data_IF_969650898226
#
_entry.id   IF_969650898226
#
_cell.length_a   1.000
_cell.length_b   1.000
_cell.length_c   1.000
_cell.angle_alpha   90.00
_cell.angle_beta   90.00
_cell.angle_gamma   90.00
#
_symmetry.space_group_name_H-M   'P 1'
#
loop_
_entity.id
_entity.type
_entity.pdbx_description
1 polymer ?
#
# COMPACT_ATOMS: atom_id res chain seq x y z
N UNK A 1 18.18 19.89 2.67
CA UNK A 1 16.84 20.11 2.76
C UNK A 1 15.91 19.38 2.11
N UNK A 2 15.95 19.61 0.72
CA UNK A 2 14.66 18.67 -0.39
C UNK A 2 14.43 17.62 -0.02
N UNK A 3 14.89 16.64 0.73
CA UNK A 3 14.92 15.06 1.19
C UNK A 3 14.06 15.62 2.35
N UNK A 4 14.18 16.26 3.21
CA UNK A 4 13.29 16.78 4.66
C UNK A 4 11.83 16.91 4.06
N UNK A 5 12.03 18.21 3.25
CA UNK A 5 10.98 18.86 3.06
C UNK A 5 10.38 17.41 2.05
N UNK A 6 10.44 16.85 0.94
CA UNK A 6 9.63 16.06 0.74
C UNK A 6 9.17 14.82 1.06
N UNK A 7 10.22 14.29 2.32
CA UNK A 7 9.73 13.58 3.19
C UNK A 7 8.49 13.63 4.24
N UNK A 8 8.47 14.77 4.64
CA UNK A 8 7.24 15.86 5.11
C UNK A 8 6.39 15.96 4.31
N UNK A 9 6.42 16.58 3.08
CA UNK A 9 5.10 16.11 2.25
C UNK A 9 4.34 14.95 2.12
N UNK A 10 5.20 13.83 1.71
CA UNK A 10 5.05 13.03 1.11
C UNK A 10 3.83 11.86 2.60
N UNK A 11 4.95 12.14 3.35
CA UNK A 11 3.92 12.00 4.92
C UNK A 11 2.77 12.58 5.07
N UNK A 12 2.70 13.86 4.99
CA UNK A 12 0.81 14.59 5.43
C UNK A 12 0.40 14.43 4.22
N UNK A 13 0.48 13.97 2.98
CA UNK A 13 0.07 13.53 1.81
C UNK A 13 -0.76 12.03 2.07
N UNK A 14 0.14 11.29 2.37
CA UNK A 14 -0.24 9.87 2.61
C UNK A 14 -0.80 9.41 4.18
N UNK A 15 -1.17 10.49 5.05
CA UNK A 15 -1.24 10.38 6.35
C UNK A 15 -2.92 10.47 5.73
N UNK A 16 -3.62 11.14 4.97
CA UNK A 16 -4.76 11.17 4.68
C UNK A 16 -5.73 9.66 4.31
N UNK A 17 -6.42 9.46 5.63
CA UNK A 17 -7.04 7.96 5.52
C UNK A 17 -8.34 7.82 4.49
N UNK A 18 -8.12 8.16 3.30
CA UNK A 18 -9.26 7.67 2.12
C UNK A 18 -10.10 6.36 2.57
N UNK A 19 -9.81 5.72 2.68
CA UNK A 19 -10.87 4.61 2.79
C UNK A 19 -12.13 4.58 3.73
N UNK A 20 -11.15 4.84 4.96
CA UNK A 20 -11.77 5.78 5.89
C UNK A 20 -12.64 7.18 6.41
N UNK A 21 -12.45 8.08 5.12
CA UNK A 21 -13.07 9.22 4.87
C UNK A 21 -13.65 9.22 3.59
N UNK A 22 -13.78 8.16 2.79
CA UNK A 22 -14.74 7.83 1.44
C UNK A 22 -16.43 6.93 2.44
N UNK A 23 -16.03 6.05 3.28
CA UNK A 23 -16.83 5.26 3.93
C UNK A 23 -17.75 6.23 4.61
N UNK A 24 -17.25 7.34 5.54
CA UNK A 24 -17.86 8.13 6.17
C UNK A 24 -18.81 8.94 5.44
N UNK A 25 -18.29 9.26 4.42
CA UNK A 25 -19.30 10.61 3.21
C UNK A 25 -20.52 9.29 2.60
N UNK A 26 -20.34 7.85 2.54
CA UNK A 26 -21.01 7.49 2.03
C UNK A 26 -21.85 6.76 3.04
N UNK A 27 -21.73 7.26 4.29
CA UNK A 27 -23.05 6.60 4.98
C UNK A 27 -22.85 5.30 6.25
N UNK A 28 -21.54 5.11 5.77
CA UNK A 28 -20.96 3.61 6.63
C UNK A 28 -20.53 4.02 7.92
N UNK A 29 -20.48 5.26 7.98
CA UNK A 29 -19.23 5.57 9.40
C UNK A 29 -18.02 5.00 9.61
N UNK A 30 -17.66 4.45 10.83
CA UNK A 30 -16.13 4.20 11.18
C UNK A 30 -15.95 2.42 11.13
N UNK A 31 -15.28 2.47 9.46
CA UNK A 31 -15.10 1.06 9.22
C UNK A 31 -14.21 0.19 9.94
N UNK A 32 -13.28 0.88 11.16
CA UNK A 32 -12.21 0.25 12.01
C UNK A 32 -13.15 -0.58 13.60
N UNK A 33 -14.31 -0.52 12.99
CA UNK A 33 -15.07 -1.17 14.55
C UNK A 33 -15.69 -2.25 13.64
N UNK A 34 -15.42 -2.63 12.21
CA UNK A 34 -15.96 -3.95 11.13
C UNK A 34 -15.30 -4.43 10.30
N UNK A 35 -15.67 -5.49 10.71
CA UNK A 35 -14.79 -6.31 9.14
C UNK A 35 -13.11 -6.92 9.86
N UNK A 36 -12.11 -6.34 8.93
CA UNK A 36 -11.08 -6.46 9.91
C UNK A 36 -10.41 -5.26 10.51
N UNK A 37 -11.33 -4.49 10.57
CA UNK A 37 -10.65 -3.53 11.53
C UNK A 37 -9.64 -2.41 10.60
N UNK A 38 -9.65 -2.60 10.22
CA UNK A 38 -8.24 -1.93 8.87
C UNK A 38 -8.91 -0.93 8.07
N UNK A 39 -8.78 0.41 7.94
CA UNK A 39 -8.83 1.51 7.19
C UNK A 39 -8.71 1.38 5.40
N UNK A 40 -8.05 0.11 4.60
CA UNK A 40 -7.91 0.31 3.55
C UNK A 40 -8.62 -0.75 2.72
N UNK A 41 -8.73 -0.40 1.43
CA UNK A 41 -9.61 -1.22 0.49
C UNK A 41 -10.03 -2.29 0.81
N UNK A 42 -9.25 -3.54 0.84
CA UNK A 42 -9.61 -5.00 1.37
C UNK A 42 -10.89 -4.74 2.59
N UNK A 43 -10.60 -4.12 3.81
CA UNK A 43 -12.23 -3.29 4.77
C UNK A 43 -13.11 -2.79 3.95
N UNK A 44 -12.47 -1.66 3.18
CA UNK A 44 -14.16 -1.10 2.43
C UNK A 44 -14.51 -1.94 1.93
N UNK A 45 -14.07 -3.35 0.95
CA UNK A 45 -14.68 -3.61 0.13
C UNK A 45 -15.80 -4.89 1.24
N UNK A 46 -15.15 -5.31 2.08
CA UNK A 46 -15.45 -6.54 3.48
C UNK A 46 -16.76 -5.49 3.74
N UNK A 47 -16.94 -4.42 4.18
CA UNK A 47 -17.72 -3.73 5.11
C UNK A 47 -18.57 -3.35 4.17
N UNK A 48 -18.18 -2.43 3.30
CA UNK A 48 -19.46 -2.02 2.36
C UNK A 48 -19.97 -2.88 0.96
N UNK A 49 -19.50 -3.42 0.87
CA UNK A 49 -19.50 -4.46 -0.46
C UNK A 49 -19.80 -3.56 -1.82
N UNK A 50 -19.64 -2.53 -1.57
CA UNK A 50 -19.70 -1.27 -2.97
C UNK A 50 -17.99 -1.34 -3.60
N UNK A 51 -17.97 -1.73 -4.78
CA UNK A 51 -16.93 -2.05 -5.37
C UNK A 51 -16.38 -0.63 -6.08
N UNK A 52 -17.23 0.07 -6.73
CA UNK A 52 -16.78 1.85 -6.67
C UNK A 52 -16.31 2.23 -5.58
N UNK A 53 -16.51 2.23 -4.15
CA UNK A 53 -16.04 2.86 -2.83
C UNK A 53 -14.33 1.86 -2.92
N UNK A 54 -14.78 0.62 -3.08
CA UNK A 54 -13.44 0.02 -3.04
C UNK A 54 -12.06 0.20 -4.29
N UNK A 55 -12.53 0.32 -5.22
CA UNK A 55 -11.66 0.94 -6.46
C UNK A 55 -11.26 2.39 -5.99
N UNK A 56 -12.27 3.40 -5.45
CA UNK A 56 -11.83 4.86 -5.03
C UNK A 56 -10.73 4.75 -4.34
N UNK A 57 -11.39 4.16 -3.27
CA UNK A 57 -10.07 3.88 -2.20
C UNK A 57 -8.50 3.22 -2.49
N UNK A 58 -8.79 2.41 -3.36
CA UNK A 58 -7.47 1.76 -4.10
C UNK A 58 -6.95 2.78 -4.84
N UNK A 59 -7.52 3.32 -5.72
CA UNK A 59 -6.89 4.70 -6.47
C UNK A 59 -5.95 5.45 -5.65
N UNK A 60 -6.75 6.25 -5.02
CA UNK A 60 -6.38 6.81 -3.62
C UNK A 60 -5.42 6.73 -2.93
N UNK A 61 -5.36 5.80 -1.94
CA UNK A 61 -4.66 5.57 -1.15
C UNK A 61 -3.43 4.96 -2.35
N UNK A 62 -2.99 4.10 -3.34
CA UNK A 62 -1.92 4.40 -4.20
C UNK A 62 -1.56 5.50 -4.70
N UNK A 63 -2.61 6.54 -5.65
CA UNK A 63 -1.76 7.72 -5.79
C UNK A 63 -1.42 8.98 -5.06
N UNK A 64 -1.44 8.56 -3.81
CA UNK A 64 -1.23 9.40 -2.83
C UNK A 64 0.43 9.40 -2.67
N UNK A 65 0.80 8.18 -2.50
CA UNK A 65 2.20 7.67 -2.62
C UNK A 65 3.00 8.08 -3.87
N UNK A 66 2.39 7.40 -5.04
CA UNK A 66 3.12 7.75 -5.81
C UNK A 66 3.11 9.02 -6.69
N UNK A 67 1.57 9.89 -6.36
CA UNK A 67 1.74 11.48 -6.73
C UNK A 67 2.92 12.18 -5.99
N UNK A 68 2.91 11.97 -5.08
CA UNK A 68 4.22 12.76 -3.73
C UNK A 68 5.65 12.30 -4.54
N UNK A 69 5.74 10.84 -5.16
CA UNK A 69 7.20 10.70 -5.67
C UNK A 69 7.06 11.74 -6.98
N UNK A 70 5.71 11.45 -7.68
CA UNK A 70 6.12 11.73 -9.09
C UNK A 70 6.57 13.77 -9.19
N UNK A 71 5.63 14.36 -7.82
CA UNK A 71 6.03 15.55 -7.82
C UNK A 71 7.28 16.26 -7.35
N UNK A 72 7.77 15.54 -6.20
CA UNK A 72 8.83 15.63 -6.00
C UNK A 72 10.11 15.71 -6.88
N UNK A 73 9.76 13.94 -7.73
CA UNK A 73 10.94 14.15 -8.57
C UNK A 73 11.01 15.11 -9.76
N UNK A 74 9.78 15.25 -9.87
CA UNK A 74 9.58 16.80 -11.02
C UNK A 74 10.39 18.63 -10.31
N UNK A 75 9.54 18.61 -8.94
CA UNK A 75 9.71 19.72 -8.93
C UNK A 75 11.41 20.10 -8.33
N UNK A 76 12.25 18.58 -7.80
CA UNK A 76 13.88 18.81 -7.54
C UNK A 76 14.68 17.98 -8.13
N UNK A 77 13.72 17.75 -9.73
CA UNK A 77 14.99 17.19 -10.89
C UNK A 77 15.90 15.68 -10.19
N UNK A 78 15.70 15.05 -9.12
CA UNK A 78 16.10 13.72 -8.26
C UNK A 78 15.13 13.26 -8.26
N UNK A 79 15.41 11.68 -8.47
CA UNK A 79 14.47 10.21 -8.31
C UNK A 79 14.53 10.07 -6.62
N UNK A 80 15.68 10.05 -6.24
CA UNK A 80 16.51 9.82 -5.01
C UNK A 80 15.37 11.02 -4.17
N UNK A 81 15.13 11.88 -4.62
CA UNK A 81 14.57 12.99 -3.53
C UNK A 81 12.75 12.34 -3.67
N UNK A 82 12.46 11.78 -4.47
CA UNK A 82 10.99 11.06 -5.20
C UNK A 82 10.86 10.10 -4.46
N UNK A 83 11.71 9.42 -4.42
CA UNK A 83 11.87 7.90 -3.69
C UNK A 83 11.59 8.26 -2.22
N UNK A 84 12.06 8.90 -1.55
CA UNK A 84 11.82 9.52 0.14
C UNK A 84 10.70 9.99 0.20
N UNK A 85 10.11 11.20 -0.98
CA UNK A 85 8.48 11.33 -0.57
C UNK A 85 7.56 10.20 -0.66
N UNK A 86 7.59 9.15 -1.52
CA UNK A 86 7.16 8.15 -1.71
C UNK A 86 7.25 6.85 -0.19
N UNK A 87 8.51 7.00 0.03
CA UNK A 87 8.78 6.25 1.49
C UNK A 87 7.68 7.36 2.62
N UNK A 88 7.76 8.78 2.53
CA UNK A 88 7.01 9.33 3.16
C UNK A 88 5.26 8.78 3.26
N UNK A 89 5.16 8.97 1.92
CA UNK A 89 3.99 8.44 1.57
C UNK A 89 3.12 7.66 1.96
N UNK A 90 4.03 6.23 2.09
CA UNK A 90 4.20 5.24 2.43
C UNK A 90 4.21 4.78 4.27
N UNK A 91 4.57 5.71 4.77
CA UNK A 91 4.67 5.85 6.25
C UNK A 91 3.47 6.52 6.87
N UNK A 92 3.07 7.62 6.16
CA UNK A 92 2.13 8.31 5.79
C UNK A 92 0.57 7.86 6.17
N UNK A 93 0.51 6.65 5.47
CA UNK A 93 -0.70 5.82 5.09
C UNK A 93 -0.76 4.86 6.22
N UNK A 94 0.40 4.42 6.91
CA UNK A 94 0.86 3.14 8.18
C UNK A 94 0.69 3.98 9.40
N UNK A 95 0.79 5.01 9.62
CA UNK A 95 1.22 5.84 10.80
C UNK A 95 0.84 7.32 10.61
N UNK A 96 -0.65 7.24 10.63
CA UNK A 96 -1.80 8.81 10.04
C UNK A 96 -1.49 9.71 11.51
N UNK A 97 -1.13 10.51 11.59
CA UNK A 97 -1.12 11.29 12.37
C UNK A 97 -2.57 11.89 13.10
N UNK A 98 -3.67 11.93 12.23
CA UNK A 98 -5.07 11.92 12.89
C UNK A 98 -5.71 10.78 12.96
N UNK A 99 -5.11 9.57 13.00
CA UNK A 99 -5.63 8.45 13.40
C UNK A 99 -4.54 7.71 14.96
N UNK A 100 -3.90 9.09 15.72
CA UNK A 100 -3.21 8.53 16.63
C UNK A 100 -2.32 7.07 16.31
N UNK A 101 -1.26 7.21 14.94
CA UNK A 101 -0.36 6.13 14.37
C UNK A 101 -0.61 5.02 14.05
N UNK A 102 -2.52 5.01 14.43
CA UNK A 102 -2.79 3.97 13.80
C UNK A 102 -3.47 3.44 12.49
N UNK A 103 -2.99 3.62 11.58
CA UNK A 103 -3.05 3.65 9.94
C UNK A 103 -3.21 2.41 9.61
N UNK A 104 -3.30 2.18 7.95
CA UNK A 104 -3.35 0.87 7.36
C UNK A 104 -1.96 0.08 7.28
N UNK A 105 -1.80 -0.49 6.64
CA UNK A 105 -0.86 -1.78 5.93
C UNK A 105 -0.05 -1.60 4.79
N UNK A 106 -0.05 -0.37 4.03
CA UNK A 106 0.34 0.35 3.72
C UNK A 106 0.67 -0.11 2.02
N UNK A 107 0.22 -1.32 1.80
CA UNK A 107 0.39 -2.48 0.45
C UNK A 107 -0.26 -1.54 -0.88
N UNK A 108 -1.20 -0.52 -0.88
CA UNK A 108 -1.93 0.12 -2.04
C UNK A 108 -0.57 1.43 -2.40
N UNK A 109 -0.48 2.28 -1.07
CA UNK A 109 0.83 2.90 -1.42
C UNK A 109 1.86 2.67 -1.24
N UNK A 110 2.62 1.45 -1.37
CA UNK A 110 3.84 1.21 -1.41
C UNK A 110 3.68 0.92 -3.09
N UNK A 111 2.95 -0.19 -3.84
CA UNK A 111 2.40 -0.33 -5.07
C UNK A 111 2.35 0.73 -5.64
N UNK A 112 1.65 2.10 -5.42
CA UNK A 112 1.64 3.12 -6.27
C UNK A 112 2.61 3.39 -6.15
N UNK A 113 3.61 3.66 -5.10
CA UNK A 113 5.38 4.66 -4.93
C UNK A 113 6.32 3.66 -6.08
N UNK A 114 6.04 2.29 -6.27
CA UNK A 114 6.94 1.30 -6.46
C UNK A 114 6.35 1.93 -8.09
N UNK A 115 5.04 1.97 -8.59
CA UNK A 115 5.14 2.44 -9.89
C UNK A 115 5.29 3.46 -10.44
N UNK A 116 5.01 4.47 -9.78
CA UNK A 116 5.69 5.90 -9.99
C UNK A 116 7.60 6.12 -9.91
N UNK A 117 8.05 4.95 -9.00
CA UNK A 117 9.27 5.46 -8.90
C UNK A 117 10.28 4.70 -9.57
N UNK A 118 9.71 3.22 -10.01
CA UNK A 118 10.55 2.16 -10.67
C UNK A 118 9.90 1.12 -11.15
N UNK A 119 8.56 1.97 -12.37
CA UNK A 119 7.99 1.01 -12.91
C UNK A 119 7.72 -0.19 -12.97
N UNK A 120 8.46 -0.88 -13.73
CA UNK A 120 8.87 -2.30 -14.18
C UNK A 120 8.94 -3.15 -12.77
N UNK A 121 9.37 -2.21 -11.55
CA UNK A 121 8.77 -3.37 -10.72
C UNK A 121 7.94 -3.31 -9.81
N UNK A 122 7.63 -1.67 -10.18
CA UNK A 122 6.13 -1.99 -9.75
C UNK A 122 4.69 -2.50 -10.37
N UNK A 123 4.73 -2.90 -11.76
CA UNK A 123 4.23 -3.79 -12.30
C UNK A 123 4.49 -5.49 -12.01
N UNK A 124 5.77 -5.99 -11.81
CA UNK A 124 5.85 -6.93 -11.56
C UNK A 124 5.73 -6.89 -9.99
N UNK A 125 5.53 -6.47 -8.51
CA UNK A 125 4.65 -6.34 -7.64
C UNK A 125 3.52 -6.61 -7.95
N UNK A 126 2.50 -5.72 -8.83
CA UNK A 126 1.25 -5.72 -8.84
C UNK A 126 1.02 -7.33 -9.29
N UNK A 127 1.75 -7.72 -10.29
CA UNK A 127 1.11 -8.96 -11.48
C UNK A 127 1.38 -10.03 -9.87
N UNK A 128 2.55 -10.27 -9.37
CA UNK A 128 2.61 -10.85 -8.43
C UNK A 128 1.55 -10.79 -7.31
N UNK A 129 1.00 -10.05 -7.38
CA UNK A 129 -0.17 -9.86 -6.00
C UNK A 129 -1.32 -10.30 -6.52
N UNK A 130 -1.53 -10.03 -8.20
CA UNK A 130 -2.86 -10.55 -8.72
C UNK A 130 -2.90 -11.70 -8.62
N UNK A 131 -1.53 -12.65 -9.04
CA UNK A 131 -1.57 -14.06 -9.45
C UNK A 131 -1.55 -14.90 -7.91
N UNK A 132 -1.33 -14.40 -7.17
CA UNK A 132 -0.82 -15.04 -5.52
C UNK A 132 -2.55 -15.03 -4.93
N UNK A 133 -3.10 -13.45 -5.62
CA UNK A 133 -4.60 -13.86 -4.93
C UNK A 133 -5.79 -14.81 -5.75
N UNK A 134 -5.16 -14.75 -6.87
CA UNK A 134 -6.15 -15.39 -7.73
C UNK A 134 -5.69 -17.13 -7.76
N UNK A 135 -4.61 -17.84 -7.16
CA UNK A 135 -4.08 -19.18 -6.95
C UNK A 135 -4.34 -19.27 -5.20
N UNK A 136 -4.27 -18.45 -4.14
CA UNK A 136 -4.70 -18.73 -2.97
C UNK A 136 -5.75 -18.36 -2.41
N UNK A 137 -6.48 -17.15 -2.89
CA UNK A 137 -7.66 -16.42 -2.43
C UNK A 137 -7.30 -15.56 -0.86
N UNK A 138 -5.91 -14.91 -0.92
CA UNK A 138 -5.92 -14.51 0.43
C UNK A 138 -5.22 -13.38 0.20
N UNK A 139 -5.77 -12.15 0.45
CA UNK A 139 -5.18 -10.71 0.42
C UNK A 139 -3.69 -10.82 0.75
N UNK A 140 -3.81 -10.85 2.02
CA UNK A 140 -2.30 -10.77 3.35
C UNK A 140 -1.06 -11.45 2.80
N UNK A 141 -1.46 -12.78 2.26
CA UNK A 141 -0.67 -13.38 1.30
C UNK A 141 -0.37 -13.08 0.20
N UNK A 142 -0.75 -12.38 -0.85
CA UNK A 142 -0.78 -12.02 -1.94
C UNK A 142 0.51 -10.31 -1.04
N UNK A 143 0.29 -9.72 -0.77
CA UNK A 143 0.62 -8.34 -0.75
C UNK A 143 2.34 -8.91 0.47
N UNK A 144 1.72 -9.67 1.00
CA UNK A 144 3.48 -9.98 1.22
C UNK A 144 4.61 -10.89 0.83
N UNK A 145 3.82 -11.98 -0.31
CA UNK A 145 4.88 -11.99 -1.15
C UNK A 145 5.43 -10.95 -2.51
N UNK A 146 3.95 -9.99 -3.15
CA UNK A 146 4.70 -9.28 -3.81
C UNK A 146 5.92 -7.93 -3.03
N UNK A 147 5.61 -7.83 -2.13
CA UNK A 147 6.51 -6.51 -1.55
C UNK A 147 7.56 -7.58 -0.67
N UNK A 148 7.91 -8.79 -0.72
CA UNK A 148 9.00 -8.97 -0.24
C UNK A 148 9.74 -9.80 -1.41
N UNK A 149 8.83 -9.77 -2.90
CA UNK A 149 9.97 -9.92 -3.75
C UNK A 149 10.46 -8.75 -4.80
N UNK A 150 9.83 -7.40 -4.36
CA UNK A 150 10.12 -6.26 -4.83
C UNK A 150 11.67 -6.26 -4.88
N UNK A 151 12.66 -5.79 -3.47
CA UNK A 151 13.84 -5.77 -3.63
C UNK A 151 14.68 -6.75 -4.55
N UNK A 152 13.77 -7.93 -4.77
CA UNK A 152 14.74 -8.81 -5.80
C UNK A 152 14.67 -8.11 -7.31
N UNK A 153 13.40 -7.88 -7.41
CA UNK A 153 13.08 -7.23 -8.80
C UNK A 153 13.96 -6.31 -9.13
N UNK A 154 13.94 -5.33 -8.13
CA UNK A 154 14.98 -3.81 -8.40
C UNK A 154 16.27 -4.49 -8.63
N UNK A 155 16.76 -5.05 -8.05
CA UNK A 155 18.44 -5.47 -8.56
C UNK A 155 18.25 -6.71 -10.08
N UNK A 156 17.11 -7.25 -10.26
CA UNK A 156 17.58 -7.77 -11.08
C UNK A 156 17.18 -6.81 -12.41
N UNK A 157 16.95 -6.21 -12.64
CA UNK A 157 16.37 -4.99 -13.26
C UNK A 157 17.39 -4.28 -13.53
N UNK A 158 18.35 -3.65 -12.29
CA UNK A 158 19.08 -2.25 -12.29
C UNK A 158 20.22 -2.82 -11.78
N UNK A 159 20.57 -3.91 -11.02
CA UNK A 159 21.65 -4.35 -10.33
C UNK A 159 22.24 -2.96 -9.53
N UNK A 160 23.60 -2.80 -9.02
CA UNK A 160 23.95 -2.21 -8.01
C UNK A 160 23.60 -0.72 -8.25
N UNK A 161 23.20 0.26 -9.68
CA UNK A 161 22.53 1.30 -9.63
C UNK A 161 21.25 1.13 -8.79
N UNK A 162 20.63 0.37 -8.94
CA UNK A 162 19.21 0.37 -7.83
C UNK A 162 19.34 -0.20 -6.61
N UNK A 163 20.12 -0.13 -5.88
CA UNK A 163 20.61 -0.26 -4.45
C UNK A 163 19.73 0.98 -3.67
N UNK A 164 19.40 2.11 -4.32
CA UNK A 164 18.65 2.88 -3.15
C UNK A 164 17.08 2.35 -3.18
N UNK A 165 16.50 1.48 -4.41
CA UNK A 165 15.61 1.05 -4.59
C UNK A 165 15.34 -0.04 -3.64
N UNK A 166 15.86 -1.06 -3.78
CA UNK A 166 16.63 -2.08 -3.14
C UNK A 166 16.30 -1.90 -1.68
N UNK A 167 17.11 -1.05 -1.38
CA UNK A 167 17.15 -0.50 0.62
C UNK A 167 15.78 -0.52 0.38
N UNK A 168 14.73 0.97 -0.50
CA UNK A 168 13.99 1.10 0.38
C UNK A 168 12.53 0.25 0.21
N UNK A 169 12.84 -0.74 -0.98
CA UNK A 169 11.58 -1.67 -0.82
C UNK A 169 11.94 -2.93 0.16
N UNK A 170 12.97 -3.07 0.35
CA UNK A 170 13.26 -3.92 1.33
C UNK A 170 13.06 -3.31 2.65
N UNK A 171 13.49 -2.34 3.18
CA UNK A 171 12.27 -1.32 4.10
C UNK A 171 10.93 -1.85 4.23
N UNK A 172 10.49 -1.45 3.50
CA UNK A 172 9.10 -1.52 3.07
C UNK A 172 8.22 -2.54 3.36
N UNK A 173 9.12 -3.63 2.75
CA UNK A 173 8.74 -5.41 3.20
C UNK A 173 9.06 -6.02 4.38
N UNK A 174 9.89 -5.16 4.94
CA UNK A 174 9.97 -6.04 6.53
C UNK A 174 8.49 -4.77 7.46
N UNK A 175 8.72 -3.81 6.78
CA UNK A 175 7.26 -2.67 7.88
C UNK A 175 6.43 -3.47 6.90
N UNK A 176 5.95 -4.13 5.96
CA UNK A 176 4.89 -5.11 5.47
C UNK A 176 4.84 -5.81 6.79
N UNK A 177 5.28 -6.78 7.02
CA UNK A 177 5.95 -8.31 7.68
C UNK A 177 4.88 -7.55 9.05
N UNK A 178 5.77 -6.40 9.71
CA UNK A 178 5.44 -6.45 10.78
C UNK A 178 4.09 -5.30 11.04
N UNK A 179 3.42 -5.01 10.37
CA UNK A 179 2.02 -4.59 9.89
C UNK A 179 0.67 -5.63 9.48
N UNK A 180 1.37 -6.65 9.27
CA UNK A 180 0.50 -8.10 8.79
C UNK A 180 0.81 -9.01 9.90
N UNK A 181 1.37 -8.73 10.89
CA UNK A 181 1.47 -9.62 12.44
C UNK A 181 0.49 -10.90 12.73
N UNK A 182 -0.66 -10.08 12.85
CA UNK A 182 -1.66 -10.76 12.74
C UNK A 182 -2.58 -11.25 11.84
N UNK A 183 -1.86 -10.89 10.54
CA UNK A 183 -2.56 -11.98 9.18
C UNK A 183 -1.30 -13.21 9.09
N UNK A 184 -0.44 -13.26 9.48
CA UNK A 184 0.57 -14.06 9.32
C UNK A 184 0.04 -15.15 10.04
N UNK A 185 -0.30 -14.86 11.72
CA UNK A 185 -0.36 -15.37 12.49
C UNK A 185 -2.19 -16.13 12.06
N UNK A 186 -2.88 -15.84 11.46
CA UNK A 186 -3.91 -16.37 10.82
C UNK A 186 -3.84 -17.23 9.97
N UNK A 187 -2.77 -16.86 8.94
CA UNK A 187 -2.78 -17.78 7.66
C UNK A 187 -1.76 -19.06 8.63
N UNK A 188 -1.05 -19.13 9.54
CA UNK A 188 -0.20 -20.20 10.35
C UNK A 188 -1.32 -21.22 10.48
N UNK A 189 -2.28 -20.74 11.23
CA UNK A 189 -3.13 -21.09 11.63
C UNK A 189 -4.90 -21.31 11.09
N UNK A 190 -4.64 -21.47 9.83
CA UNK A 190 -5.67 -21.23 8.88
C UNK A 190 -6.78 -20.73 8.50
N UNK A 191 -6.82 -19.77 9.83
CA UNK A 191 -7.76 -18.69 10.48
C UNK A 191 -7.79 -17.17 8.83
N UNK A 192 -7.28 -17.47 8.26
CA UNK A 192 -7.31 -16.43 7.42
C UNK A 192 -8.21 -16.32 6.33
N UNK A 193 -8.73 -14.83 6.57
CA UNK A 193 -9.98 -14.75 5.60
C UNK A 193 -10.09 -14.36 3.99
N UNK A 194 -10.28 -15.78 3.26
CA UNK A 194 -10.11 -15.93 1.48
C UNK A 194 -10.82 -14.63 0.82
N UNK A 195 -10.68 -14.43 0.20
CA UNK A 195 -11.01 -13.17 -1.10
C UNK A 195 -12.07 -13.77 -1.61
N UNK A 196 -13.62 -13.40 -1.57
CA UNK A 196 -14.62 -13.99 -2.13
C UNK A 196 -14.62 -13.35 -3.70
N UNK A 197 -14.45 -13.83 -4.86
CA UNK A 197 -14.68 -13.51 -6.33
C UNK A 197 -16.44 -13.76 -6.71
N UNK A 198 -17.02 -14.45 -6.34
CA UNK A 198 -18.37 -15.18 -6.52
C UNK A 198 -19.61 -13.74 -6.60
N UNK A 199 -19.65 -13.18 -7.04
CA UNK A 199 -20.88 -12.26 -7.25
C UNK A 199 -22.17 -13.76 -6.76
N UNK A 200 -22.40 -12.73 -5.32
CA UNK A 200 -23.77 -13.55 -5.06
C UNK A 200 -24.88 -12.94 -6.22
N UNK A 201 -24.88 -13.31 -6.71
CA UNK A 201 -26.66 -13.06 -7.67
C UNK A 201 -27.56 -13.01 -6.85
N UNK A 202 -28.55 -11.89 -6.33
CA UNK A 202 -29.64 -11.94 -5.55
C UNK A 202 -30.50 -11.27 -7.14
#
# INVERSE_FOLDING_TARGET
>A
MSYLISLLFGYFLGSVPFGLVLCYLAGYGDIRKSGSGNIGTTNVLRVTKRKDLTLLTLILDAGKAGFAALLATYLFGSASVGLVAGLGGVLGHNFPIWLNFKGGKGVASTLGMMLATYPVVGVLACLTWVVMALLFKYSSLSALTALSLAPFYAYAFGGAAAYPYVLAFAFLALLSMIRHRANIERLINGQETKINFKKKVK
#
